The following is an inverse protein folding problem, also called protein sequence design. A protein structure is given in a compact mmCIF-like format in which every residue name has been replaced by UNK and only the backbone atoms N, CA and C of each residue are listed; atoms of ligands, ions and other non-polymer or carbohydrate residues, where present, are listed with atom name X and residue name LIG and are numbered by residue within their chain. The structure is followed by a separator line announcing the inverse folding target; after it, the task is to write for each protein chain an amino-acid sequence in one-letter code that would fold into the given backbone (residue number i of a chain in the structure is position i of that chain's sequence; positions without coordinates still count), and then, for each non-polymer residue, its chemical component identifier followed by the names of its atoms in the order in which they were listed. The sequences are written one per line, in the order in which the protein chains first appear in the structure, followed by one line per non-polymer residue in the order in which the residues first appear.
data_IF_071751930377
#
_entry.id   IF_071751930377
#
_cell.length_a   1.000
_cell.length_b   1.000
_cell.length_c   1.000
_cell.angle_alpha   90.00
_cell.angle_beta   90.00
_cell.angle_gamma   90.00
#
_symmetry.space_group_name_H-M   'P 1'
#
loop_
_entity.id
_entity.type
_entity.pdbx_description
1 polymer ?
#
# COMPACT_ATOMS: atom_id res chain seq x y z
N UNK A 1 -6.26 -39.41 22.68
CA UNK A 1 -5.09 -38.36 21.88
C UNK A 1 -5.55 -37.37 21.34
N UNK A 2 -5.55 -36.03 22.25
CA UNK A 2 -6.43 -34.90 21.47
C UNK A 2 -5.51 -34.40 20.85
N UNK A 3 -5.56 -34.29 18.98
CA UNK A 3 -4.65 -33.66 18.26
C UNK A 3 -4.78 -32.20 18.40
N UNK A 4 -4.21 -31.62 18.88
CA UNK A 4 -4.29 -30.15 18.48
C UNK A 4 -4.26 -29.79 16.73
N UNK A 5 -5.47 -29.35 16.40
CA UNK A 5 -5.38 -28.50 15.09
C UNK A 5 -4.71 -27.55 14.83
N UNK A 6 -3.41 -28.43 14.02
CA UNK A 6 -2.33 -27.86 13.84
C UNK A 6 -2.75 -26.40 13.36
N UNK A 7 -1.85 -25.76 13.61
CA UNK A 7 -0.95 -24.52 12.72
C UNK A 7 -1.11 -24.11 11.15
N UNK A 8 -2.38 -23.82 10.51
CA UNK A 8 -2.60 -23.86 9.17
C UNK A 8 -1.97 -22.63 8.72
N UNK A 9 -1.19 -23.05 7.84
CA UNK A 9 0.11 -21.90 7.27
C UNK A 9 -0.64 -22.16 5.69
N UNK A 10 -1.24 -21.03 4.81
CA UNK A 10 -1.46 -20.84 3.72
C UNK A 10 -0.21 -20.26 2.76
N UNK A 11 0.36 -20.83 2.08
CA UNK A 11 1.87 -20.77 0.98
C UNK A 11 1.10 -20.05 -0.11
N UNK A 12 1.79 -18.94 -0.95
CA UNK A 12 1.80 -18.79 -2.05
C UNK A 12 2.19 -17.33 -2.51
N UNK A 13 1.94 -16.02 -3.10
CA UNK A 13 2.69 -15.37 -3.33
C UNK A 13 1.77 -13.74 -3.09
N UNK A 14 2.53 -12.64 -2.32
CA UNK A 14 1.92 -11.51 -2.40
C UNK A 14 2.71 -10.88 -3.81
N UNK A 15 1.46 -10.49 -4.62
CA UNK A 15 1.89 -9.87 -5.74
C UNK A 15 1.51 -8.06 -5.99
N UNK A 16 2.47 -7.23 -6.09
CA UNK A 16 2.42 -5.97 -5.85
C UNK A 16 2.21 -4.87 -7.15
N UNK A 17 1.30 -4.52 -7.83
CA UNK A 17 1.10 -4.02 -9.75
C UNK A 17 1.04 -2.45 -9.13
N UNK A 18 1.70 -1.78 -9.48
CA UNK A 18 1.29 -0.17 -9.75
C UNK A 18 1.32 -0.10 -10.99
N UNK A 19 0.08 1.00 -11.30
CA UNK A 19 -0.31 1.82 -12.40
C UNK A 19 -0.31 3.25 -12.48
N UNK A 20 -0.36 4.09 -13.39
CA UNK A 20 -0.61 5.47 -13.66
C UNK A 20 -1.69 5.29 -13.61
N UNK A 21 -2.49 6.50 -12.78
CA UNK A 21 -4.33 6.60 -12.43
C UNK A 21 -4.61 7.56 -12.91
N UNK A 22 -3.95 8.82 -12.36
CA UNK A 22 -4.63 9.88 -12.93
C UNK A 22 -3.39 11.02 -13.17
N UNK A 23 -3.62 12.00 -14.05
CA UNK A 23 -5.09 12.35 -14.66
C UNK A 23 -5.45 11.42 -16.04
N UNK A 24 -4.47 10.57 -16.31
CA UNK A 24 -4.96 9.78 -17.54
C UNK A 24 -4.56 8.19 -17.00
N UNK A 25 -5.74 6.84 -16.74
CA UNK A 25 -5.04 5.82 -16.47
C UNK A 25 -4.29 5.37 -17.62
N UNK A 26 -2.78 4.82 -17.49
CA UNK A 26 -1.63 4.20 -17.84
C UNK A 26 -1.33 3.14 -17.49
N UNK A 27 -0.32 2.55 -18.44
CA UNK A 27 0.02 1.11 -18.02
C UNK A 27 1.03 0.72 -16.80
N UNK A 28 0.65 -0.42 -16.12
CA UNK A 28 1.35 -0.53 -15.05
C UNK A 28 3.38 -0.13 -15.07
N UNK A 29 3.43 0.38 -13.77
CA UNK A 29 4.86 1.17 -14.08
C UNK A 29 6.03 0.69 -12.70
N UNK A 30 5.45 -0.11 -12.34
CA UNK A 30 6.64 -1.14 -11.31
C UNK A 30 5.84 -2.17 -10.73
N UNK A 31 5.85 -3.55 -10.15
CA UNK A 31 5.38 -4.56 -9.43
C UNK A 31 6.89 -5.40 -8.92
N UNK A 32 6.59 -5.79 -7.55
CA UNK A 32 7.30 -6.57 -6.95
C UNK A 32 6.54 -8.20 -6.99
N UNK A 33 6.87 -9.38 -6.46
CA UNK A 33 6.46 -10.37 -6.44
C UNK A 33 7.37 -10.87 -5.12
N UNK A 34 6.57 -11.67 -3.90
CA UNK A 34 7.24 -12.13 -3.24
C UNK A 34 6.20 -13.70 -2.54
N UNK A 35 7.61 -14.61 -2.50
CA UNK A 35 6.79 -15.84 -1.92
C UNK A 35 6.12 -15.73 -0.05
N UNK A 36 5.30 -16.22 0.39
CA UNK A 36 4.95 -15.76 1.89
C UNK A 36 4.05 -17.46 1.88
N UNK A 37 4.17 -17.19 3.68
CA UNK A 37 3.59 -18.13 3.95
C UNK A 37 2.79 -17.54 5.43
N UNK A 38 1.57 -17.65 5.10
CA UNK A 38 0.77 -17.06 6.27
C UNK A 38 0.29 -18.04 7.28
N UNK A 39 0.41 -17.65 8.57
CA UNK A 39 -0.37 -18.31 9.68
C UNK A 39 -1.24 -18.12 9.97
N UNK A 40 -2.63 -18.88 10.17
CA UNK A 40 -4.01 -18.56 10.35
C UNK A 40 -4.23 -18.26 11.97
N UNK A 41 -5.21 -17.50 12.03
CA UNK A 41 -5.61 -16.90 13.51
C UNK A 41 -3.94 -16.07 14.07
N UNK A 42 -3.19 -16.02 13.48
CA UNK A 42 -2.16 -14.59 13.56
C UNK A 42 -1.83 -13.95 12.57
N UNK A 43 -1.87 -12.24 13.28
CA UNK A 43 -1.55 -11.18 12.50
C UNK A 43 -0.19 -11.64 11.89
N UNK A 44 -0.07 -11.31 10.42
CA UNK A 44 0.62 -11.71 9.35
C UNK A 44 1.12 -10.37 8.86
N UNK A 45 2.66 -9.46 9.28
CA UNK A 45 3.04 -8.40 8.53
C UNK A 45 3.95 -8.95 7.70
N UNK A 46 3.85 -8.12 6.13
CA UNK A 46 4.63 -8.53 5.09
C UNK A 46 5.26 -7.06 4.20
N UNK A 47 6.63 -7.06 4.39
CA UNK A 47 6.96 -5.62 3.91
C UNK A 47 7.43 -6.18 2.96
N UNK A 48 7.00 -5.29 1.76
CA UNK A 48 7.63 -5.34 0.56
C UNK A 48 7.71 -4.08 -0.11
N UNK A 49 9.18 -3.86 -0.84
CA UNK A 49 9.62 -2.26 -1.44
C UNK A 49 9.53 -2.40 -2.80
N UNK A 50 8.99 -1.56 -3.19
CA UNK A 50 8.70 -1.61 -4.69
C UNK A 50 9.02 0.00 -5.21
N UNK A 51 10.22 0.17 -6.08
CA UNK A 51 10.60 0.70 -6.85
C UNK A 51 10.31 1.10 -8.17
N UNK A 52 9.90 2.56 -8.02
CA UNK A 52 9.05 3.18 -9.21
C UNK A 52 10.02 4.52 -9.64
N UNK A 53 10.45 3.92 -10.97
CA UNK A 53 11.21 4.82 -11.74
C UNK A 53 10.71 6.08 -12.23
N UNK A 54 11.95 6.81 -11.99
CA UNK A 54 11.16 8.28 -12.67
C UNK A 54 9.40 8.66 -11.77
N UNK A 55 8.66 8.73 -10.86
CA UNK A 55 7.55 8.74 -10.51
C UNK A 55 7.48 10.05 -10.87
N UNK A 56 6.23 10.25 -11.62
CA UNK A 56 5.33 11.33 -11.51
C UNK A 56 5.15 12.04 -10.00
N UNK A 57 5.14 12.93 -9.21
CA UNK A 57 5.52 13.21 -8.21
C UNK A 57 3.64 13.77 -8.24
N UNK A 58 3.53 13.94 -7.02
CA UNK A 58 2.09 14.42 -6.40
C UNK A 58 2.36 15.80 -6.10
N UNK A 59 1.27 16.96 -6.53
CA UNK A 59 1.65 18.50 -6.02
C UNK A 59 0.20 18.42 -6.01
N UNK A 60 0.03 20.13 -5.73
CA UNK A 60 -1.62 20.47 -5.56
C UNK A 60 -2.22 20.90 -7.05
N UNK A 61 -1.05 21.49 -7.91
CA UNK A 61 -1.43 21.77 -9.21
C UNK A 61 -1.58 20.64 -10.30
N UNK A 62 -0.69 19.10 -9.77
CA UNK A 62 -0.47 18.04 -10.50
C UNK A 62 -0.86 17.10 -9.69
N UNK A 63 -1.77 16.76 -9.44
CA UNK A 63 -2.34 15.68 -8.97
C UNK A 63 -1.93 14.43 -8.96
N UNK A 64 -0.88 14.14 -9.42
CA UNK A 64 -0.97 12.71 -10.45
C UNK A 64 -0.91 11.62 -9.10
N UNK A 65 -1.36 10.33 -9.42
CA UNK A 65 -2.03 9.81 -8.66
C UNK A 65 -1.33 7.93 -9.37
N UNK A 66 -1.22 7.17 -8.68
CA UNK A 66 -0.98 5.61 -8.98
C UNK A 66 -2.51 5.43 -8.49
N UNK A 67 -3.00 3.51 -8.91
CA UNK A 67 -3.43 2.81 -8.77
C UNK A 67 -2.32 1.40 -8.04
N UNK A 68 -2.67 1.16 -6.83
CA UNK A 68 -1.82 0.36 -6.33
C UNK A 68 -2.55 -1.19 -6.26
N UNK A 69 -2.30 -2.19 -6.80
CA UNK A 69 -3.26 -3.55 -6.68
C UNK A 69 -2.06 -4.68 -5.97
N UNK A 70 -2.89 -5.17 -4.92
CA UNK A 70 -2.17 -6.47 -3.84
C UNK A 70 -2.85 -7.69 -4.03
N UNK A 71 -2.08 -8.51 -4.73
CA UNK A 71 -3.20 -9.95 -4.72
C UNK A 71 -2.50 -10.75 -4.15
N UNK A 72 -3.09 -11.21 -3.06
CA UNK A 72 -2.39 -12.83 -2.86
C UNK A 72 -2.60 -14.13 -3.69
N UNK A 73 -1.48 -14.99 -4.02
CA UNK A 73 -2.25 -15.66 -4.76
C UNK A 73 -1.94 -17.20 -4.11
N UNK A 74 -2.55 -18.09 -4.73
CA UNK A 74 -1.82 -20.09 -3.99
C UNK A 74 -0.56 -19.88 -4.52
N UNK A 75 -0.29 -21.38 -4.09
CA UNK A 75 1.05 -21.97 -5.08
C UNK A 75 0.49 -22.65 -6.10
N UNK A 76 -1.43 -22.53 -6.64
CA UNK A 76 -1.35 -22.80 -8.31
C UNK A 76 -2.05 -21.24 -9.05
N UNK A 77 -1.63 -20.31 -8.86
CA UNK A 77 -0.99 -18.66 -9.36
C UNK A 77 -2.65 -18.36 -9.45
N UNK A 78 -3.77 -19.10 -8.49
CA UNK A 78 -5.25 -18.63 -8.80
C UNK A 78 -4.91 -16.99 -7.76
N UNK A 79 -5.39 -15.87 -7.72
CA UNK A 79 -5.83 -15.44 -7.17
C UNK A 79 -6.97 -15.50 -5.65
N UNK A 80 -6.23 -15.52 -4.37
CA UNK A 80 -7.11 -15.68 -3.24
C UNK A 80 -8.08 -14.93 -2.85
N UNK A 81 -7.01 -13.73 -3.24
CA UNK A 81 -7.76 -12.47 -2.58
C UNK A 81 -6.59 -11.16 -3.15
N UNK A 82 -7.73 -9.92 -2.81
CA UNK A 82 -7.25 -8.59 -3.87
C UNK A 82 -7.92 -7.61 -2.87
N UNK A 83 -6.43 -6.65 -3.18
CA UNK A 83 -6.53 -5.15 -2.62
C UNK A 83 -6.50 -4.11 -3.37
N UNK A 84 -7.10 -3.20 -4.14
CA UNK A 84 -6.53 -1.73 -4.56
C UNK A 84 -6.79 -0.83 -3.83
N UNK A 85 -6.11 0.12 -3.45
CA UNK A 85 -5.53 1.54 -3.55
C UNK A 85 -5.11 2.64 -4.36
N UNK A 86 -5.37 3.81 -3.65
CA UNK A 86 -4.79 4.89 -4.72
C UNK A 86 -4.01 5.74 -3.76
N UNK A 87 -2.72 6.06 -4.54
CA UNK A 87 -1.67 6.90 -3.76
C UNK A 87 -1.24 7.67 -4.67
N UNK A 88 -0.17 8.94 -4.29
CA UNK A 88 0.28 9.82 -4.31
C UNK A 88 1.56 10.17 -3.84
N UNK A 89 2.46 9.93 -4.81
CA UNK A 89 3.72 10.39 -4.15
C UNK A 89 4.21 11.46 -4.24
N UNK A 90 4.91 11.76 -2.88
CA UNK A 90 5.67 13.44 -2.80
C UNK A 90 6.73 13.23 -1.42
N UNK A 91 7.50 14.08 -1.54
CA UNK A 91 8.51 14.07 -0.50
C UNK A 91 7.26 15.70 0.27
N UNK A 92 7.01 15.75 1.39
CA UNK A 92 6.94 16.47 2.41
C UNK A 92 8.09 16.91 3.70
N UNK A 93 8.05 18.29 3.14
CA UNK A 93 9.33 18.54 4.73
C UNK A 93 9.06 20.16 5.12
N UNK A 94 9.02 20.20 6.69
CA UNK A 94 8.72 21.02 7.45
C UNK A 94 9.92 22.27 7.84
N UNK A 95 9.85 23.13 7.30
CA UNK A 95 11.45 24.24 8.06
C UNK A 95 11.19 25.50 8.05
N UNK A 96 11.54 25.81 9.16
CA UNK A 96 11.38 27.06 10.28
C UNK A 96 9.87 27.85 10.02
N UNK A 97 8.88 26.79 10.45
CA UNK A 97 7.38 27.42 9.94
C UNK A 97 6.58 26.96 8.62
N UNK A 98 7.05 26.84 7.53
CA UNK A 98 6.83 26.84 5.92
C UNK A 98 6.87 25.40 6.07
N UNK A 99 5.83 24.93 5.19
CA UNK A 99 5.62 23.42 4.45
C UNK A 99 5.98 23.51 3.21
N UNK A 100 6.50 22.43 2.85
CA UNK A 100 7.71 22.36 1.26
C UNK A 100 6.87 21.04 0.91
N UNK A 101 6.56 21.17 -0.42
CA UNK A 101 5.78 19.79 -1.30
C UNK A 101 6.80 19.60 -1.72
N UNK A 102 7.41 18.38 -2.27
CA UNK A 102 8.74 18.47 -3.35
C UNK A 102 9.61 19.47 -3.63
N UNK A 103 10.21 20.22 -2.00
CA UNK A 103 10.91 21.14 -2.21
C UNK A 103 10.36 22.48 -2.75
N UNK A 104 8.80 22.50 -2.96
CA UNK A 104 8.41 24.22 -3.02
C UNK A 104 7.56 24.24 -1.69
N UNK A 105 8.03 25.69 -1.65
CA UNK A 105 7.05 26.15 -0.21
C UNK A 105 5.62 25.89 -0.99
N UNK A 106 4.65 25.53 -0.12
CA UNK A 106 3.36 25.45 0.08
C UNK A 106 3.10 26.04 1.03
N UNK A 107 1.67 27.02 0.59
CA UNK A 107 0.70 27.50 2.32
C UNK A 107 -0.08 26.60 2.45
N UNK A 108 -0.82 26.13 3.48
CA UNK A 108 -1.63 25.16 4.43
C UNK A 108 -2.65 26.75 3.86
N UNK A 109 -3.37 25.99 2.57
CA UNK A 109 -4.70 26.62 3.22
C UNK A 109 -5.90 26.24 4.13
N UNK A 110 -5.91 26.53 5.40
CA UNK A 110 -6.23 25.68 6.28
C UNK A 110 -7.85 25.83 6.01
N UNK A 111 -9.00 24.83 5.70
CA UNK A 111 -10.00 24.48 5.31
C UNK A 111 -10.56 22.87 5.90
N UNK A 112 -10.91 22.74 7.02
CA UNK A 112 -10.93 21.14 7.23
C UNK A 112 -10.02 20.30 7.63
N UNK A 113 -10.04 19.08 8.67
CA UNK A 113 -9.51 18.05 8.81
C UNK A 113 -8.56 17.21 8.31
N UNK A 114 -7.66 16.62 8.00
CA UNK A 114 -7.30 15.61 6.76
C UNK A 114 -6.01 15.51 8.07
N UNK A 115 -6.12 13.73 8.67
CA UNK A 115 -5.02 13.13 9.30
C UNK A 115 -4.60 12.82 7.73
N UNK A 116 -3.46 11.40 7.97
CA UNK A 116 -3.03 9.93 6.56
C UNK A 116 -1.69 9.65 7.38
N UNK A 117 -1.63 8.55 7.98
CA UNK A 117 -0.41 7.67 8.47
C UNK A 117 -1.33 6.25 7.22
N UNK A 118 -0.09 5.16 7.01
CA UNK A 118 -0.50 3.72 6.84
C UNK A 118 0.09 2.88 7.73
N UNK A 119 -0.53 2.06 7.92
CA UNK A 119 -0.12 0.25 8.72
C UNK A 119 -0.87 -0.49 8.11
N UNK A 120 -0.25 -1.56 7.91
CA UNK A 120 -0.65 -2.83 6.71
C UNK A 120 -0.74 -4.13 7.69
N UNK A 121 -1.81 -4.94 7.78
CA UNK A 121 -1.97 -5.88 9.24
C UNK A 121 -2.78 -6.89 8.11
N UNK A 122 -2.13 -8.29 8.25
CA UNK A 122 -3.11 -9.39 7.43
C UNK A 122 -3.29 -10.30 8.61
N UNK A 123 -4.80 -10.35 8.18
CA UNK A 123 -5.39 -11.17 9.64
C UNK A 123 -5.81 -12.57 9.71
N UNK A 124 -5.83 -13.28 8.70
CA UNK A 124 -6.43 -14.58 8.18
C UNK A 124 -6.22 -15.17 6.82
N UNK A 125 -5.64 -16.60 6.38
CA UNK A 125 -6.51 -17.20 5.46
C UNK A 125 -7.49 -17.30 4.62
N UNK A 126 -8.38 -16.53 5.59
CA UNK A 126 -10.08 -17.06 4.74
C UNK A 126 -10.66 -15.06 4.63
N UNK A 127 -10.22 -14.24 5.33
CA UNK A 127 -10.82 -12.65 5.35
C UNK A 127 -9.55 -12.65 5.29
N UNK A 128 -8.87 -11.59 3.72
CA UNK A 128 -8.24 -10.19 4.04
C UNK A 128 -8.92 -9.37 4.79
N UNK A 129 -8.15 -8.64 5.65
CA UNK A 129 -8.64 -7.08 5.84
C UNK A 129 -7.46 -5.96 5.72
N UNK A 130 -7.37 -5.39 4.76
CA UNK A 130 -6.72 -4.05 4.64
C UNK A 130 -7.18 -3.31 5.50
N UNK A 131 -6.77 -2.75 6.21
CA UNK A 131 -6.82 -1.75 7.61
C UNK A 131 -5.98 -0.77 7.24
N UNK A 132 -6.50 0.60 6.36
CA UNK A 132 -5.52 1.54 6.28
C UNK A 132 -6.07 2.50 7.35
N UNK A 133 -5.19 3.18 8.14
CA UNK A 133 -5.32 3.59 9.39
C UNK A 133 -4.14 4.34 9.22
N UNK A 134 -4.68 5.85 9.60
CA UNK A 134 -4.23 7.33 9.44
C UNK A 134 -4.15 8.31 10.78
N UNK A 135 -2.98 8.58 10.96
CA UNK A 135 -2.12 9.36 11.71
C UNK A 135 -0.90 10.02 11.23
N UNK A 136 -1.09 11.20 12.18
CA UNK A 136 -0.04 12.38 11.55
C UNK A 136 0.87 12.19 13.29
N UNK A 137 2.41 13.10 12.94
CA UNK A 137 3.09 13.48 14.07
C UNK A 137 3.40 15.15 13.69
#
# INVERSE_FOLDING_TARGET
MLQYPGVYACKGDVEVNCYFWYPSEGDKVAFVRKEVEIRSSVENQIILNLLIEQPRLWQAGEPNQYKVEVVLRNKKGEAIDDYVLTIGIRIIEQKNGTLYVNNRAEMLLHNRDDLINFVTVLGSCRNFHVKSGQTFL
#
